data_IF_432141953028
#
_entry.id   IF_432141953028
#
_cell.length_a   1.000
_cell.length_b   1.000
_cell.length_c   1.000
_cell.angle_alpha   90.00
_cell.angle_beta   90.00
_cell.angle_gamma   90.00
#
_symmetry.space_group_name_H-M   'P 1'
#
loop_
_entity.id
_entity.type
_entity.pdbx_description
1 polymer ?
#
# COMPACT_ATOMS: atom_id res chain seq x y z
N UNK A 1 -20.90 -26.38 -12.08
CA UNK A 1 -19.07 -27.07 -12.12
C UNK A 1 -18.50 -25.71 -12.40
N UNK A 2 -18.16 -25.32 -11.60
CA UNK A 2 -17.33 -23.91 -11.30
C UNK A 2 -16.08 -23.90 -11.81
N UNK A 3 -15.79 -22.85 -12.58
CA UNK A 3 -14.41 -22.38 -13.79
C UNK A 3 -12.81 -22.75 -12.68
N UNK A 4 -12.41 -23.94 -13.39
CA UNK A 4 -11.02 -23.89 -12.93
C UNK A 4 -9.61 -22.61 -14.08
N UNK A 5 -9.79 -22.00 -13.08
CA UNK A 5 -9.03 -20.65 -13.68
C UNK A 5 -7.37 -20.97 -13.94
N UNK A 6 -6.32 -21.54 -14.54
CA UNK A 6 -5.30 -22.29 -14.35
C UNK A 6 -4.50 -20.90 -14.27
N UNK A 7 -4.54 -20.37 -13.10
CA UNK A 7 -3.68 -19.35 -13.56
C UNK A 7 -2.32 -20.25 -12.62
N UNK A 8 -1.49 -20.91 -13.35
CA UNK A 8 -0.49 -21.69 -13.24
C UNK A 8 0.94 -19.99 -14.37
N UNK A 9 0.55 -19.45 -13.66
CA UNK A 9 2.06 -18.42 -14.60
C UNK A 9 2.66 -19.19 -15.16
N UNK A 10 3.24 -18.92 -16.27
CA UNK A 10 4.05 -19.37 -17.19
C UNK A 10 5.40 -19.50 -16.54
N UNK A 11 5.73 -20.76 -15.68
CA UNK A 11 6.99 -20.36 -14.66
C UNK A 11 8.10 -20.21 -15.86
N UNK A 12 9.19 -19.52 -15.26
CA UNK A 12 9.77 -18.69 -16.31
C UNK A 12 10.82 -19.98 -16.66
N UNK A 13 11.60 -20.01 -17.41
CA UNK A 13 12.69 -21.19 -18.12
C UNK A 13 14.27 -21.15 -16.37
N UNK A 14 14.23 -20.08 -15.80
CA UNK A 14 14.91 -19.77 -14.76
C UNK A 14 14.76 -20.70 -13.64
N UNK A 15 13.33 -20.76 -13.55
CA UNK A 15 12.65 -21.08 -12.25
C UNK A 15 12.15 -22.52 -12.31
N UNK A 16 12.28 -22.81 -13.33
CA UNK A 16 12.15 -24.71 -13.94
C UNK A 16 13.29 -25.23 -13.72
N UNK A 17 14.66 -24.67 -14.43
CA UNK A 17 16.12 -24.95 -13.74
C UNK A 17 16.32 -24.88 -12.32
N UNK A 18 15.83 -24.27 -11.37
CA UNK A 18 16.43 -23.61 -9.72
C UNK A 18 15.88 -25.19 -9.46
N UNK A 19 14.04 -25.45 -9.90
CA UNK A 19 13.33 -26.52 -9.65
C UNK A 19 14.15 -27.82 -9.26
N UNK A 20 14.75 -27.99 -10.62
CA UNK A 20 15.39 -29.30 -11.06
C UNK A 20 16.27 -29.24 -10.13
N UNK A 21 17.40 -28.10 -9.98
CA UNK A 21 18.55 -28.01 -9.40
C UNK A 21 18.12 -28.81 -7.60
N UNK A 22 17.26 -28.05 -6.82
CA UNK A 22 16.67 -27.88 -5.79
C UNK A 22 16.86 -29.70 -5.63
N UNK A 23 15.54 -30.44 -6.22
CA UNK A 23 15.76 -31.92 -6.41
C UNK A 23 16.64 -32.77 -6.49
N UNK A 24 17.87 -32.34 -7.35
CA UNK A 24 19.46 -32.80 -7.45
C UNK A 24 19.49 -32.68 -5.93
N UNK A 25 19.64 -31.54 -5.64
CA UNK A 25 20.29 -31.19 -4.20
C UNK A 25 19.63 -31.74 -3.20
N UNK A 26 18.76 -33.21 -2.98
CA UNK A 26 18.22 -33.78 -2.43
C UNK A 26 16.86 -33.21 -1.14
N UNK A 27 16.68 -31.90 -1.77
CA UNK A 27 15.31 -30.90 -1.12
C UNK A 27 14.20 -31.64 -1.56
N UNK A 28 12.98 -32.19 -0.82
CA UNK A 28 11.58 -32.89 -0.95
C UNK A 28 10.60 -31.49 -0.90
N UNK A 29 9.82 -31.56 -1.55
CA UNK A 29 8.77 -31.48 -2.27
C UNK A 29 7.64 -30.96 -0.91
N UNK A 30 7.08 -30.05 -0.55
CA UNK A 30 5.84 -30.16 0.40
C UNK A 30 4.66 -30.09 -0.46
N UNK A 31 3.95 -30.95 -0.16
CA UNK A 31 2.48 -30.79 -0.82
C UNK A 31 1.19 -30.24 -0.09
N UNK A 32 0.53 -29.72 -0.41
CA UNK A 32 -0.98 -29.10 0.45
C UNK A 32 -0.91 -28.09 1.06
N UNK A 33 0.56 -27.34 0.72
CA UNK A 33 0.17 -25.91 0.97
C UNK A 33 -0.39 -24.65 0.44
N UNK A 34 -1.44 -24.35 0.97
CA UNK A 34 -2.33 -23.54 0.08
C UNK A 34 -2.06 -22.14 0.25
N UNK A 35 -1.01 -21.71 1.60
CA UNK A 35 -0.34 -19.64 1.54
C UNK A 35 0.05 -19.83 2.29
N UNK A 36 1.56 -19.43 1.88
CA UNK A 36 2.89 -18.51 3.08
C UNK A 36 2.40 -17.60 3.36
N UNK A 37 2.71 -17.29 4.39
CA UNK A 37 2.63 -15.55 4.87
C UNK A 37 4.00 -15.90 5.83
N UNK A 38 4.82 -14.37 5.52
CA UNK A 38 5.63 -13.84 6.74
C UNK A 38 5.33 -12.67 6.84
N UNK A 39 6.03 -12.28 7.96
CA UNK A 39 5.32 -10.83 8.65
C UNK A 39 6.71 -9.86 9.02
N UNK A 40 6.78 -8.64 8.26
CA UNK A 40 7.99 -7.99 8.33
C UNK A 40 7.57 -6.82 8.71
N UNK A 41 8.21 -5.64 9.71
CA UNK A 41 7.71 -4.69 10.58
C UNK A 41 6.40 -4.61 11.38
N UNK A 42 5.81 -3.76 10.96
CA UNK A 42 4.69 -3.33 12.04
C UNK A 42 3.58 -3.53 11.13
N UNK A 43 3.26 -4.93 11.31
CA UNK A 43 1.84 -5.07 10.24
C UNK A 43 2.03 -5.63 9.38
N UNK A 44 2.93 -5.70 8.47
CA UNK A 44 2.71 -6.08 7.01
C UNK A 44 3.30 -7.49 6.32
N UNK A 45 2.45 -7.79 6.34
CA UNK A 45 1.98 -9.43 5.71
C UNK A 45 2.76 -9.65 4.37
N UNK A 46 3.42 -10.46 4.17
CA UNK A 46 3.89 -11.14 2.45
C UNK A 46 3.28 -12.26 2.71
N UNK A 47 2.23 -12.35 1.48
CA UNK A 47 1.29 -13.18 0.91
C UNK A 47 1.87 -14.07 0.08
N UNK A 48 1.84 -15.42 0.00
CA UNK A 48 2.12 -15.93 -1.36
C UNK A 48 1.01 -16.95 -1.39
N UNK A 49 0.09 -16.85 -2.45
CA UNK A 49 -0.83 -17.54 -2.59
C UNK A 49 -0.70 -18.99 -3.40
N UNK A 50 -1.48 -20.17 -2.97
CA UNK A 50 -1.00 -21.20 -3.82
C UNK A 50 0.81 -21.52 -4.50
N UNK A 51 1.45 -21.37 -3.13
CA UNK A 51 3.57 -21.88 -3.01
C UNK A 51 3.75 -23.41 -3.63
N UNK A 52 4.65 -23.27 -4.49
CA UNK A 52 5.10 -24.58 -4.24
C UNK A 52 6.50 -24.35 -3.32
N UNK A 53 6.55 -25.19 -2.61
CA UNK A 53 7.26 -24.89 -1.39
C UNK A 53 8.17 -26.94 -1.35
N UNK A 54 9.54 -26.29 -1.03
CA UNK A 54 10.69 -27.30 -0.89
C UNK A 54 11.55 -27.19 0.39
N UNK A 55 11.21 -28.89 1.23
CA UNK A 55 12.11 -28.83 2.60
C UNK A 55 13.85 -29.50 2.33
N UNK A 56 14.92 -28.57 2.87
CA UNK A 56 16.04 -29.77 2.97
C UNK A 56 15.54 -31.01 3.87
N UNK A 57 16.40 -31.85 3.79
CA UNK A 57 16.09 -32.85 4.79
C UNK A 57 16.67 -32.60 6.19
N UNK A 58 17.95 -32.17 5.96
CA UNK A 58 18.91 -31.89 7.41
C UNK A 58 18.51 -30.56 8.04
N UNK A 59 17.73 -29.74 7.94
CA UNK A 59 17.56 -28.58 8.42
C UNK A 59 16.03 -27.95 8.30
N UNK A 60 15.63 -26.72 9.02
CA UNK A 60 14.03 -25.73 8.96
C UNK A 60 14.37 -24.52 7.48
N UNK A 61 15.35 -25.37 6.94
CA UNK A 61 15.42 -24.31 5.55
C UNK A 61 14.32 -24.58 4.44
N UNK A 62 13.21 -23.59 4.33
CA UNK A 62 12.10 -23.79 3.09
C UNK A 62 12.36 -22.89 2.31
N UNK A 63 12.15 -23.58 0.94
CA UNK A 63 12.00 -22.77 -0.36
C UNK A 63 10.97 -22.41 -0.94
N UNK A 64 10.61 -21.35 -1.14
CA UNK A 64 8.85 -20.95 -1.67
C UNK A 64 9.36 -20.42 -2.66
N UNK A 65 8.67 -20.88 -3.81
CA UNK A 65 8.16 -20.12 -5.21
C UNK A 65 6.59 -20.22 -5.02
N UNK A 66 6.33 -18.98 -5.68
CA UNK A 66 5.37 -18.67 -5.81
C UNK A 66 5.04 -16.38 -6.16
N UNK A 67 4.78 -16.08 -6.24
CA UNK A 67 4.12 -14.67 -6.67
C UNK A 67 3.97 -13.88 -5.04
N UNK A 68 5.01 -13.07 -5.13
CA UNK A 68 4.39 -12.36 -3.11
C UNK A 68 3.57 -11.21 -3.59
N UNK A 69 2.28 -11.15 -2.71
CA UNK A 69 1.50 -10.45 -2.71
C UNK A 69 1.77 -9.07 -1.02
N UNK A 70 1.82 -8.22 -1.20
CA UNK A 70 1.94 -7.53 0.30
C UNK A 70 0.64 -7.00 0.63
N UNK A 71 0.02 -7.85 1.71
CA UNK A 71 -0.86 -7.44 2.28
C UNK A 71 -1.04 -6.48 3.68
N UNK A 72 -0.93 -5.63 3.51
CA UNK A 72 -0.95 -4.45 4.66
C UNK A 72 -2.35 -4.43 5.64
N UNK A 73 -2.39 -5.26 6.63
CA UNK A 73 -2.82 -5.15 8.09
C UNK A 73 -3.83 -3.66 8.48
N UNK A 74 -2.72 -2.89 8.17
CA UNK A 74 -3.21 -1.64 9.47
C UNK A 74 -3.74 -0.89 7.79
N UNK A 75 -3.47 -0.69 7.06
CA UNK A 75 -3.89 -0.12 5.78
C UNK A 75 -5.50 -0.81 5.60
N UNK A 76 -6.06 -1.99 5.76
CA UNK A 76 -6.99 -2.37 5.61
C UNK A 76 -7.77 -2.30 6.63
N UNK A 77 -7.73 -2.10 8.14
CA UNK A 77 -7.87 -1.67 9.14
C UNK A 77 -8.49 -0.52 9.23
N UNK A 78 -8.07 0.57 8.64
CA UNK A 78 -8.34 2.06 8.64
C UNK A 78 -9.11 2.26 7.30
N UNK A 79 -9.17 1.60 6.45
CA UNK A 79 -10.17 1.29 5.15
C UNK A 79 -11.34 1.39 5.41
N UNK A 80 -11.43 -0.14 6.29
CA UNK A 80 -12.70 -0.80 6.66
C UNK A 80 -13.46 0.26 7.73
N UNK A 81 -12.32 1.16 8.47
CA UNK A 81 -12.91 1.57 9.66
C UNK A 81 -13.47 3.11 9.00
N UNK A 82 -12.81 3.57 8.01
CA UNK A 82 -13.83 4.66 7.16
C UNK A 82 -14.73 4.77 6.70
N UNK A 83 -14.58 3.06 6.16
CA UNK A 83 -16.21 2.73 5.27
C UNK A 83 -17.17 2.56 6.35
N UNK A 84 -16.72 2.17 7.49
CA UNK A 84 -17.90 1.80 8.56
C UNK A 84 -18.07 3.53 9.57
N UNK A 85 -17.42 4.31 9.96
CA UNK A 85 -18.05 5.74 9.59
C UNK A 85 -19.17 6.70 8.69
N UNK A 86 -18.11 6.09 7.38
CA UNK A 86 -19.01 6.49 6.47
C UNK A 86 -20.44 5.99 6.41
N UNK A 87 -20.70 4.40 6.42
CA UNK A 87 -22.04 3.75 6.24
C UNK A 87 -22.97 4.12 7.62
N UNK A 88 -22.31 4.39 8.92
CA UNK A 88 -22.80 4.98 9.67
C UNK A 88 -23.40 6.53 9.61
N UNK A 89 -22.80 7.29 9.02
CA UNK A 89 -23.50 8.29 8.27
C UNK A 89 -24.79 8.22 7.42
N UNK A 90 -24.32 6.98 6.77
CA UNK A 90 -24.96 7.09 5.66
C UNK A 90 -26.95 6.57 5.92
N UNK A 91 -26.66 5.73 7.05
CA UNK A 91 -28.26 5.73 7.91
C UNK A 91 -28.67 6.91 8.36
N UNK A 92 -28.09 8.20 8.62
CA UNK A 92 -29.21 9.20 8.88
C UNK A 92 -29.69 10.05 7.96
N UNK A 93 -30.13 9.51 6.94
CA UNK A 93 -30.94 10.66 5.55
C UNK A 93 -31.93 10.33 5.72
N UNK A 94 -32.74 10.47 6.76
CA UNK A 94 -34.09 11.03 6.32
C UNK A 94 -34.69 11.26 7.58
N UNK A 95 -34.98 12.77 7.34
CA UNK A 95 -36.00 13.88 7.99
C UNK A 95 -35.67 14.64 8.54
N UNK A 96 -35.31 15.91 7.83
CA UNK A 96 -35.42 17.07 8.12
C UNK A 96 -35.80 17.95 9.26
N UNK A 97 -35.87 19.50 9.55
CA UNK A 97 -34.64 20.06 9.54
C UNK A 97 -34.91 20.99 10.98
N UNK A 98 -33.45 21.71 11.60
CA UNK A 98 -33.64 23.13 11.94
C UNK A 98 -32.15 23.12 12.25
N UNK A 99 -31.63 24.76 12.49
CA UNK A 99 -31.16 25.33 12.67
C UNK A 99 -29.78 24.86 14.31
N UNK A 100 -28.07 25.44 14.02
CA UNK A 100 -27.19 25.78 14.85
C UNK A 100 -27.02 25.52 15.91
N UNK A 101 -25.68 25.02 15.61
CA UNK A 101 -24.66 25.64 16.41
C UNK A 101 -23.09 24.87 16.49
N UNK A 102 -22.38 25.15 15.68
CA UNK A 102 -20.95 25.55 15.64
C UNK A 102 -20.05 24.37 16.65
N UNK A 103 -18.80 23.60 16.63
CA UNK A 103 -17.69 23.87 16.37
C UNK A 103 -16.43 22.84 16.66
N UNK A 104 -15.72 22.60 15.70
CA UNK A 104 -14.08 22.27 15.22
C UNK A 104 -14.46 20.63 15.72
N UNK A 105 -13.26 19.50 15.28
CA UNK A 105 -12.39 20.07 14.54
C UNK A 105 -12.59 19.31 13.22
N UNK A 106 -12.83 19.76 11.82
CA UNK A 106 -11.92 19.52 10.66
C UNK A 106 -11.01 19.78 10.31
N UNK A 107 -9.64 18.78 9.90
CA UNK A 107 -8.75 19.38 9.28
C UNK A 107 -9.73 18.59 8.01
N UNK A 108 -9.98 19.31 7.05
CA UNK A 108 -9.79 20.51 6.10
C UNK A 108 -8.70 19.39 5.19
N UNK A 109 -9.16 18.72 4.27
CA UNK A 109 -8.90 18.27 3.15
C UNK A 109 -8.97 19.57 1.90
N UNK A 110 -8.49 20.47 2.51
CA UNK A 110 -9.00 21.67 1.23
C UNK A 110 -8.04 21.03 0.15
N UNK A 111 -8.89 20.46 -1.11
CA UNK A 111 -8.19 20.49 -2.42
C UNK A 111 -7.70 21.92 -3.01
N UNK A 112 -6.64 22.18 -2.12
CA UNK A 112 -5.69 23.77 -2.82
C UNK A 112 -5.43 23.33 -4.17
N UNK A 113 -6.76 23.92 -5.17
CA UNK A 113 -6.59 24.44 -6.65
C UNK A 113 -5.52 24.46 -7.03
N UNK A 114 -4.47 23.73 -7.53
CA UNK A 114 -3.37 23.61 -8.23
C UNK A 114 -3.30 24.53 -9.59
N UNK A 115 -4.18 25.37 -9.74
CA UNK A 115 -4.21 26.46 -10.55
C UNK A 115 -3.01 27.54 -10.24
N UNK A 116 -2.00 27.73 -11.09
CA UNK A 116 -1.53 28.40 -11.40
C UNK A 116 0.27 28.20 -10.62
N UNK A 117 -0.10 26.70 -9.92
CA UNK A 117 1.42 26.04 -9.70
C UNK A 117 1.94 25.34 -10.33
N UNK A 118 3.09 25.29 -10.80
CA UNK A 118 3.94 24.32 -11.71
C UNK A 118 3.90 22.97 -10.76
N UNK A 119 3.32 21.62 -11.24
CA UNK A 119 3.22 20.57 -10.25
C UNK A 119 4.93 20.20 -10.25
N UNK A 120 5.69 20.23 -11.54
CA UNK A 120 7.54 20.52 -11.09
C UNK A 120 7.79 20.96 -9.68
N UNK A 121 7.27 22.29 -9.53
CA UNK A 121 7.99 22.83 -8.34
C UNK A 121 6.93 22.61 -7.57
N UNK A 122 6.45 22.09 -7.24
CA UNK A 122 5.09 21.29 -6.22
C UNK A 122 6.01 20.10 -6.01
N UNK A 123 6.15 19.23 -6.88
CA UNK A 123 7.15 17.89 -6.84
C UNK A 123 8.33 17.89 -5.74
N UNK A 124 9.42 19.40 -6.44
CA UNK A 124 10.36 19.65 -5.90
C UNK A 124 10.61 20.62 -4.53
N UNK A 125 9.37 20.51 -4.01
CA UNK A 125 9.55 21.08 -2.88
C UNK A 125 9.18 19.97 -1.91
N UNK A 126 8.23 18.99 -2.35
CA UNK A 126 7.97 17.93 -1.68
C UNK A 126 9.00 16.83 -1.54
N UNK A 127 10.07 16.44 -2.27
CA UNK A 127 11.00 16.09 -2.28
C UNK A 127 12.01 16.81 -1.42
N UNK A 128 12.32 17.58 -1.69
CA UNK A 128 13.46 18.63 -1.12
C UNK A 128 12.93 18.66 0.61
N UNK A 129 11.95 19.10 0.99
CA UNK A 129 11.47 19.58 2.12
C UNK A 129 10.72 18.03 3.47
N UNK A 130 10.27 17.18 1.89
CA UNK A 130 10.26 16.40 2.63
C UNK A 130 8.26 16.63 3.56
N UNK A 131 7.51 17.75 2.66
CA UNK A 131 6.18 18.13 3.25
C UNK A 131 5.29 17.22 2.10
N UNK A 132 4.18 17.29 2.62
CA UNK A 132 3.20 17.14 2.32
C UNK A 132 2.65 17.82 0.97
N UNK A 133 1.74 17.27 -0.27
CA UNK A 133 1.32 17.97 -1.49
C UNK A 133 0.36 18.99 -1.12
N UNK A 134 -0.13 19.12 -0.20
CA UNK A 134 -0.95 20.66 0.16
C UNK A 134 -0.01 21.68 1.06
N UNK A 135 0.91 21.25 2.01
CA UNK A 135 1.38 22.29 2.32
C UNK A 135 3.03 22.21 1.33
N UNK A 136 3.49 22.14 0.78
CA UNK A 136 3.93 22.44 -0.50
C UNK A 136 3.26 23.51 -1.27
N UNK A 137 1.87 23.19 -1.57
CA UNK A 137 1.43 24.05 -2.77
C UNK A 137 0.66 25.65 -2.03
N UNK A 138 0.91 25.53 -0.59
CA UNK A 138 0.64 26.58 0.02
C UNK A 138 1.94 27.04 0.34
N UNK A 139 3.29 27.06 0.81
CA UNK A 139 4.28 27.49 0.38
C UNK A 139 4.59 27.93 -0.96
N UNK A 140 4.12 27.27 -2.07
CA UNK A 140 4.64 28.15 -3.20
C UNK A 140 3.49 29.18 -3.57
N UNK A 141 2.49 28.97 -3.08
CA UNK A 141 1.29 30.25 -3.43
C UNK A 141 1.92 31.01 -2.63
N UNK A 142 2.38 31.23 -1.33
CA UNK A 142 2.78 32.20 0.06
C UNK A 142 4.01 32.67 -0.37
N UNK A 143 4.31 32.02 -1.45
CA UNK A 143 6.21 32.77 -2.05
C UNK A 143 5.93 32.96 -3.45
N UNK A 144 4.83 33.30 -3.80
CA UNK A 144 4.74 33.91 -5.52
C UNK A 144 5.24 32.53 -6.43
N UNK A 145 5.20 31.58 -6.39
CA UNK A 145 5.61 30.67 -6.74
C UNK A 145 7.52 30.29 -6.82
N UNK A 146 7.74 30.75 -5.50
CA UNK A 146 9.64 30.87 -6.05
C UNK A 146 9.76 29.46 -4.84
N UNK A 147 10.28 28.74 -5.77
CA UNK A 147 10.73 27.44 -5.29
C UNK A 147 11.73 27.07 -4.06
N UNK A 148 12.47 28.40 -4.01
CA UNK A 148 13.93 28.11 -3.37
C UNK A 148 13.30 28.90 -2.03
N UNK A 149 12.43 29.85 -2.05
CA UNK A 149 12.02 30.39 -0.63
C UNK A 149 11.27 29.43 -0.12
N UNK A 150 10.29 29.06 -0.75
CA UNK A 150 9.52 28.27 -0.48
C UNK A 150 9.95 26.65 0.15
N UNK A 151 11.01 26.30 -0.38
CA UNK A 151 11.72 25.31 0.47
C UNK A 151 12.16 25.90 1.69
N UNK A 152 13.27 27.11 1.76
CA UNK A 152 14.02 27.51 2.82
C UNK A 152 12.58 27.51 3.74
N UNK A 153 11.88 28.40 3.45
CA UNK A 153 10.35 28.31 4.38
C UNK A 153 10.15 26.69 5.51
N UNK A 154 10.04 25.89 4.55
CA UNK A 154 9.80 24.34 5.23
C UNK A 154 10.57 23.85 5.52
N UNK A 155 11.97 23.68 5.40
CA UNK A 155 13.26 23.14 5.91
C UNK A 155 13.61 23.57 7.23
N UNK A 156 13.86 25.08 7.24
CA UNK A 156 14.38 25.92 8.87
C UNK A 156 13.40 25.27 10.06
#
# INVERSE_FOLDING_TARGET
MSAENPQVSAQSRAEQKARKSLLSLGLKPVNGITRVTFTRGRGIVFAINRPEVFKSVNSDTHIVFGEMSVDDMAARAQQAALEQQLAAEGEKTEEKPAEEAQAAVEEEEEEVDAEGVEEKDIELVVNQANVSRAKAIKALKNNDNDVVNAIMELTM
#
